data_IF_237339543419
#
_entry.id   IF_237339543419
#
_cell.length_a   1.000
_cell.length_b   1.000
_cell.length_c   1.000
_cell.angle_alpha   90.00
_cell.angle_beta   90.00
_cell.angle_gamma   90.00
#
_symmetry.space_group_name_H-M   'P 1'
#
loop_
_entity.id
_entity.type
_entity.pdbx_description
1 polymer ?
#
# COMPACT_ATOMS: atom_id res chain seq x y z
N UNK A 1 -17.24 -7.20 2.67
CA UNK A 1 -16.04 -7.27 3.15
C UNK A 1 -15.54 -5.79 3.63
N UNK A 2 -15.07 -5.47 4.96
CA UNK A 2 -14.59 -4.12 5.22
C UNK A 2 -13.41 -3.95 4.32
N UNK A 3 -13.11 -2.13 4.26
CA UNK A 3 -12.30 -1.75 3.68
C UNK A 3 -11.05 -1.65 4.64
N UNK A 4 -9.48 -1.61 4.54
CA UNK A 4 -8.59 -1.02 5.34
C UNK A 4 -8.83 0.36 5.91
N UNK A 5 -8.99 -0.15 7.54
CA UNK A 5 -8.99 1.37 8.12
C UNK A 5 -8.04 1.36 9.01
N UNK A 6 -6.90 2.32 8.76
CA UNK A 6 -5.66 2.52 9.88
C UNK A 6 -6.25 3.96 11.32
N UNK A 7 -5.97 2.80 12.51
CA UNK A 7 -6.83 3.33 13.53
C UNK A 7 -6.25 4.66 14.50
N UNK A 8 -4.65 4.87 13.52
CA UNK A 8 -3.83 5.79 13.37
C UNK A 8 -4.12 6.93 12.70
N UNK A 9 -4.88 7.17 11.72
CA UNK A 9 -5.29 8.40 10.81
C UNK A 9 -5.05 9.55 11.34
N UNK A 10 -5.99 9.89 12.40
CA UNK A 10 -6.54 10.98 12.47
C UNK A 10 -5.14 11.53 12.77
N UNK A 11 -4.22 10.67 13.96
CA UNK A 11 -2.66 11.11 14.32
C UNK A 11 -1.77 11.32 13.44
N UNK A 12 -1.86 10.64 12.31
CA UNK A 12 -1.01 10.54 11.14
C UNK A 12 -1.27 12.24 10.99
N UNK A 13 -2.63 12.44 10.57
CA UNK A 13 -3.05 13.78 10.18
C UNK A 13 -2.63 14.80 10.88
N UNK A 14 -2.68 14.68 12.18
CA UNK A 14 -2.17 15.60 13.10
C UNK A 14 -0.43 16.12 12.91
N UNK A 15 0.03 14.68 12.80
CA UNK A 15 1.61 15.02 12.69
C UNK A 15 2.13 15.62 11.34
N UNK A 16 1.20 15.13 10.42
CA UNK A 16 1.10 15.97 8.91
C UNK A 16 1.23 17.40 8.99
N UNK A 17 -0.05 18.00 10.14
CA UNK A 17 -0.20 19.70 10.48
C UNK A 17 1.19 19.78 10.88
N UNK A 18 1.70 19.83 11.75
CA UNK A 18 2.58 20.07 12.66
C UNK A 18 3.87 20.33 12.01
N UNK A 19 4.05 19.16 10.91
CA UNK A 19 5.63 19.45 10.11
C UNK A 19 5.16 20.44 8.91
N UNK A 20 3.71 20.90 8.45
CA UNK A 20 3.38 21.50 7.40
C UNK A 20 3.57 22.92 8.55
N UNK A 21 3.20 23.45 9.99
CA UNK A 21 3.73 24.42 10.34
C UNK A 21 5.28 24.78 10.49
N UNK A 22 5.93 23.88 10.83
CA UNK A 22 7.16 23.63 11.35
C UNK A 22 7.64 24.12 10.00
N UNK A 23 7.84 23.21 9.29
CA UNK A 23 8.05 24.00 7.24
C UNK A 23 8.14 25.85 7.11
N UNK A 24 6.72 26.17 7.69
CA UNK A 24 6.11 27.32 7.58
C UNK A 24 7.15 28.16 8.47
N UNK A 25 7.37 28.06 9.68
CA UNK A 25 8.25 28.37 10.34
C UNK A 25 10.19 29.07 9.82
N UNK A 26 10.48 27.17 9.47
CA UNK A 26 11.92 27.46 8.46
C UNK A 26 11.66 28.22 7.40
N UNK A 27 10.61 28.55 6.46
CA UNK A 27 10.40 29.13 5.66
C UNK A 27 10.83 30.22 5.47
N UNK A 28 9.89 30.90 6.37
CA UNK A 28 10.13 32.35 7.04
C UNK A 28 11.91 32.87 7.21
N UNK A 29 11.86 32.10 8.19
CA UNK A 29 13.96 32.00 8.51
C UNK A 29 14.21 32.27 7.09
N UNK A 30 14.36 31.46 6.71
CA UNK A 30 15.57 31.13 5.32
C UNK A 30 14.96 32.05 4.39
N UNK A 31 13.74 32.26 4.14
CA UNK A 31 13.37 33.78 3.28
C UNK A 31 14.02 34.98 3.90
N UNK A 32 14.08 35.45 5.14
CA UNK A 32 14.74 36.10 5.21
C UNK A 32 16.29 36.57 5.56
N UNK A 33 17.00 35.47 5.67
CA UNK A 33 18.30 35.28 5.30
C UNK A 33 18.47 35.16 3.62
N UNK A 34 17.76 35.02 2.82
CA UNK A 34 17.48 35.49 1.54
C UNK A 34 17.59 36.33 1.05
N UNK A 35 16.24 37.35 1.85
CA UNK A 35 16.47 38.96 1.56
C UNK A 35 18.01 39.46 1.57
N UNK A 36 17.94 39.10 2.50
CA UNK A 36 19.31 39.81 3.10
C UNK A 36 20.77 39.26 2.27
N UNK A 37 20.42 38.11 1.89
CA UNK A 37 21.60 37.69 0.60
C UNK A 37 21.21 38.34 -0.75
N UNK A 38 20.08 38.77 -0.92
CA UNK A 38 19.83 39.69 -2.19
C UNK A 38 20.58 41.02 -1.80
N UNK A 39 19.75 41.76 -1.47
CA UNK A 39 20.94 43.14 -0.87
C UNK A 39 22.20 43.16 -0.53
N UNK A 40 23.17 41.68 -0.71
CA UNK A 40 24.36 42.04 -0.22
C UNK A 40 24.58 41.77 -2.00
N UNK A 41 23.82 40.91 -2.77
CA UNK A 41 24.49 40.95 -4.19
C UNK A 41 24.03 41.94 -5.07
N UNK A 42 23.23 42.89 -4.30
CA UNK A 42 22.83 43.97 -5.13
C UNK A 42 24.15 45.13 -4.74
N UNK A 43 24.18 45.05 -3.65
CA UNK A 43 25.38 46.36 -3.28
C UNK A 43 26.83 45.95 -4.08
N UNK A 44 27.03 44.54 -4.13
CA UNK A 44 28.30 44.41 -4.87
C UNK A 44 28.20 44.65 -6.15
N UNK A 45 26.99 44.15 -7.11
CA UNK A 45 26.87 44.70 -8.28
C UNK A 45 27.01 46.53 -8.51
N UNK A 46 26.34 47.46 -7.32
CA UNK A 46 26.81 48.63 -7.62
C UNK A 46 28.16 49.27 -7.35
N UNK A 47 29.00 48.00 -6.55
CA UNK A 47 30.11 48.35 -5.82
C UNK A 47 31.16 48.35 -7.41
N UNK A 48 30.75 47.06 -7.76
CA UNK A 48 30.99 47.14 -9.40
C UNK A 48 31.42 47.70 -10.70
N UNK A 49 29.57 48.17 -10.92
CA UNK A 49 29.40 49.20 -11.41
C UNK A 49 30.24 50.84 -11.70
N UNK A 50 30.00 51.12 -9.99
CA UNK A 50 30.92 52.13 -9.36
C UNK A 50 32.76 52.00 -9.73
N UNK A 51 33.09 50.69 -9.37
CA UNK A 51 34.05 50.92 -9.24
C UNK A 51 35.05 51.07 -10.94
N UNK A 52 33.81 50.42 -12.53
CA UNK A 52 34.23 50.08 -13.31
C UNK A 52 33.72 51.58 -13.83
N UNK A 53 33.07 52.37 -13.43
CA UNK A 53 33.00 53.85 -13.67
C UNK A 53 34.16 54.74 -13.75
N UNK A 54 35.25 54.63 -12.77
CA UNK A 54 36.08 55.16 -11.95
C UNK A 54 37.25 55.63 -13.07
N UNK A 55 37.05 55.07 -14.56
CA UNK A 55 37.28 55.56 -16.08
C UNK A 55 36.56 56.44 -16.32
N UNK A 56 35.45 56.72 -16.26
CA UNK A 56 34.78 58.17 -16.59
C UNK A 56 34.82 58.76 -15.18
N UNK A 57 35.58 58.75 -14.77
CA UNK A 57 35.65 60.21 -14.15
C UNK A 57 37.08 61.20 -14.10
N UNK A 58 37.62 60.64 -14.87
CA UNK A 58 39.06 61.60 -15.78
C UNK A 58 38.36 62.70 -15.99
N UNK A 59 39.10 63.47 -15.36
CA UNK A 59 38.37 65.07 -15.21
C UNK A 59 37.57 65.76 -13.79
N UNK A 60 37.21 64.97 -13.09
CA UNK A 60 36.56 65.34 -12.05
C UNK A 60 37.44 65.73 -11.07
N UNK A 61 37.30 66.91 -9.72
CA UNK A 61 37.49 66.99 -8.75
C UNK A 61 37.51 66.37 -7.92
N UNK A 62 38.63 66.88 -6.99
CA UNK A 62 39.20 65.40 -5.91
C UNK A 62 38.09 65.02 -5.18
N UNK A 63 37.38 66.23 -4.95
CA UNK A 63 36.20 66.29 -3.93
C UNK A 63 35.15 65.08 -4.37
N UNK A 64 34.69 64.90 -5.71
CA UNK A 64 33.96 63.48 -6.47
C UNK A 64 34.73 62.51 -6.19
N UNK A 65 35.70 62.52 -5.99
CA UNK A 65 36.95 60.95 -6.50
C UNK A 65 36.60 60.85 -4.58
N UNK A 66 36.45 61.69 -3.69
CA UNK A 66 36.27 61.32 -2.13
C UNK A 66 35.27 60.91 -2.11
N UNK A 67 34.09 61.43 -2.47
CA UNK A 67 32.31 61.19 -2.15
C UNK A 67 32.26 59.91 -2.65
N UNK A 68 33.06 59.02 -3.76
CA UNK A 68 32.60 58.13 -4.75
C UNK A 68 33.35 56.69 -3.78
N UNK A 69 34.40 57.57 -3.40
CA UNK A 69 35.12 56.93 -2.86
C UNK A 69 34.66 56.68 -1.31
N UNK A 70 33.93 57.27 -0.67
CA UNK A 70 33.14 57.06 0.33
C UNK A 70 31.75 56.45 0.30
N UNK A 71 31.41 56.35 -0.57
CA UNK A 71 29.89 55.90 -1.06
C UNK A 71 30.48 54.39 -0.91
N UNK A 72 31.67 53.48 -1.75
CA UNK A 72 31.80 52.57 -2.40
C UNK A 72 32.31 52.03 -0.94
N UNK A 73 33.00 52.66 0.02
CA UNK A 73 33.44 51.95 1.26
C UNK A 73 31.89 51.30 2.26
N UNK A 74 31.13 52.68 1.90
CA UNK A 74 29.87 52.43 2.83
C UNK A 74 28.82 51.30 2.59
N UNK A 75 28.94 50.97 1.40
CA UNK A 75 28.06 49.64 0.61
C UNK A 75 29.00 48.53 1.22
N UNK A 76 30.49 48.82 1.19
CA UNK A 76 30.91 47.48 1.66
C UNK A 76 30.72 47.00 3.28
N UNK A 77 31.06 48.27 3.77
CA UNK A 77 30.48 48.04 5.56
C UNK A 77 28.84 48.04 5.64
N UNK A 78 28.03 48.31 4.69
CA UNK A 78 26.93 47.85 4.96
C UNK A 78 26.81 46.08 4.76
N UNK A 79 27.91 46.13 3.43
CA UNK A 79 27.61 44.06 3.33
C UNK A 79 28.04 43.30 4.45
N UNK A 80 29.40 44.19 4.82
CA UNK A 80 29.88 43.17 6.40
C UNK A 80 28.85 43.18 7.67
N UNK A 81 28.07 44.40 7.92
CA UNK A 81 27.32 44.09 9.10
C UNK A 81 25.79 42.81 8.52
N UNK A 82 25.15 43.29 7.18
CA UNK A 82 24.54 42.16 6.35
C UNK A 82 24.79 40.90 6.66
N UNK A 83 26.09 40.74 6.21
CA UNK A 83 26.74 39.59 6.56
C UNK A 83 27.15 38.86 8.14
N UNK A 84 27.27 39.96 9.34
CA UNK A 84 27.10 39.55 10.64
C UNK A 84 25.76 38.86 11.28
N UNK A 85 24.27 39.98 10.64
CA UNK A 85 22.97 39.56 10.51
C UNK A 85 22.61 38.20 10.13
N UNK A 86 23.29 37.49 9.02
CA UNK A 86 23.09 36.65 8.22
C UNK A 86 23.82 35.26 9.74
N UNK A 87 24.62 35.85 10.10
CA UNK A 87 25.67 34.90 11.13
C UNK A 87 25.21 34.88 12.29
N UNK A 88 24.29 35.59 12.81
CA UNK A 88 23.83 35.95 13.70
C UNK A 88 21.75 34.83 14.03
N UNK A 89 21.79 34.79 12.49
CA UNK A 89 20.18 34.01 12.15
C UNK A 89 20.65 32.72 11.88
N UNK A 90 21.61 32.09 11.32
CA UNK A 90 22.36 30.91 11.18
C UNK A 90 21.49 29.61 12.44
N UNK A 91 22.00 30.03 13.79
CA UNK A 91 21.58 29.07 14.90
C UNK A 91 20.16 29.06 14.30
N UNK A 92 19.62 30.14 14.44
CA UNK A 92 17.97 30.27 14.62
C UNK A 92 17.65 29.25 13.45
N UNK A 93 17.78 29.25 12.21
CA UNK A 93 17.71 28.39 10.77
C UNK A 93 17.80 27.25 11.28
N UNK A 94 18.92 26.73 12.10
CA UNK A 94 19.64 25.49 12.28
C UNK A 94 18.54 24.81 12.96
N UNK A 95 18.56 25.65 14.16
CA UNK A 95 17.33 25.20 15.24
C UNK A 95 16.20 25.03 14.78
N UNK A 96 15.71 25.52 14.24
CA UNK A 96 13.71 25.43 12.94
C UNK A 96 14.39 24.45 12.10
N UNK A 97 15.68 23.88 11.74
CA UNK A 97 15.68 22.61 10.84
C UNK A 97 15.59 21.77 11.42
N UNK A 98 16.20 21.38 12.90
CA UNK A 98 16.23 20.30 13.94
C UNK A 98 14.88 19.91 13.90
N UNK A 99 13.97 21.32 14.31
CA UNK A 99 12.92 20.79 14.41
C UNK A 99 11.81 20.38 13.63
N UNK A 100 11.92 20.93 12.29
CA UNK A 100 11.32 19.98 11.17
C UNK A 100 11.77 18.83 10.35
N UNK A 101 13.18 18.64 11.14
CA UNK A 101 13.54 16.75 10.64
C UNK A 101 13.03 16.29 11.67
N UNK A 102 12.91 16.14 13.16
CA UNK A 102 12.80 15.67 14.01
C UNK A 102 10.55 15.36 13.71
N UNK A 103 9.82 16.81 13.55
CA UNK A 103 8.64 16.16 12.85
C UNK A 103 8.45 15.49 11.86
N UNK A 104 9.19 15.31 10.78
CA UNK A 104 9.88 14.75 9.74
C UNK A 104 9.69 13.27 10.07
N UNK A 105 10.53 12.87 10.80
CA UNK A 105 10.89 11.20 11.11
C UNK A 105 9.66 11.27 11.96
N UNK A 106 9.03 11.71 12.89
CA UNK A 106 7.45 11.51 13.45
C UNK A 106 6.25 11.31 12.76
N UNK A 107 6.68 12.10 11.22
CA UNK A 107 5.02 11.04 10.59
C UNK A 107 5.68 10.42 9.69
N UNK A 108 7.34 10.17 9.48
CA UNK A 108 7.60 8.15 8.54
C UNK A 108 7.44 7.52 9.45
N UNK A 109 7.51 7.71 10.92
CA UNK A 109 7.21 6.47 11.74
C UNK A 109 5.93 5.82 11.78
N UNK A 110 4.62 7.15 11.47
CA UNK A 110 3.32 6.28 11.28
C UNK A 110 3.07 5.98 10.24
N UNK A 111 3.74 6.35 9.10
CA UNK A 111 2.94 6.08 7.36
C UNK A 111 4.10 4.51 7.20
N UNK A 112 5.15 4.35 7.87
CA UNK A 112 6.17 3.03 8.07
C UNK A 112 5.03 1.56 8.67
N UNK A 113 4.44 2.12 10.02
CA UNK A 113 3.14 1.75 10.20
C UNK A 113 2.42 1.05 9.99
N UNK A 114 1.71 2.06 9.20
CA UNK A 114 0.18 2.22 8.32
C UNK A 114 0.55 1.08 7.02
N UNK A 115 1.64 1.60 6.28
CA UNK A 115 2.65 0.80 5.07
C UNK A 115 2.42 -1.01 5.74
N UNK A 116 2.96 -1.36 7.12
CA UNK A 116 2.88 -2.67 7.43
C UNK A 116 1.50 -2.83 7.74
N UNK A 117 0.99 -2.37 8.69
CA UNK A 117 -0.61 -3.34 9.15
C UNK A 117 -1.55 -2.97 7.69
N UNK A 118 -1.09 -2.04 6.40
CA UNK A 118 -1.72 -2.65 5.55
C UNK A 118 -1.48 -3.92 4.54
N UNK A 119 0.03 -4.06 4.22
CA UNK A 119 0.68 -5.54 4.12
C UNK A 119 -0.04 -6.63 4.88
N UNK A 120 -0.24 -6.71 6.27
CA UNK A 120 -0.38 -7.60 6.56
C UNK A 120 -2.10 -8.04 6.49
N UNK A 121 -2.89 -6.89 6.68
CA UNK A 121 -4.32 -6.70 5.93
C UNK A 121 -4.20 -7.50 4.59
N UNK A 122 -3.77 -7.22 3.56
CA UNK A 122 -3.26 -7.56 2.04
C UNK A 122 -3.08 -8.87 1.99
N UNK A 123 -2.18 -9.48 3.48
CA UNK A 123 -1.84 -10.59 3.13
C UNK A 123 -2.79 -11.77 3.55
N UNK A 124 -3.51 -11.32 4.67
CA UNK A 124 -4.76 -11.60 5.20
C UNK A 124 -5.96 -12.27 4.15
N UNK A 125 -6.12 -11.43 3.86
CA UNK A 125 -7.16 -10.59 2.41
C UNK A 125 -7.23 -12.07 1.14
N UNK A 126 -5.51 -11.85 0.78
CA UNK A 126 -5.33 -12.89 -0.10
C UNK A 126 -5.61 -14.44 0.52
N UNK A 127 -5.11 -14.34 1.57
CA UNK A 127 -5.05 -16.07 2.16
C UNK A 127 -7.12 -16.27 2.20
N UNK A 128 -7.87 -15.45 2.74
CA UNK A 128 -9.19 -15.40 2.58
C UNK A 128 -9.70 -15.74 1.59
N UNK A 129 -9.32 -15.22 0.38
CA UNK A 129 -9.90 -14.99 -1.09
C UNK A 129 -8.62 -16.71 -1.38
N UNK A 130 -7.94 -17.07 -1.29
CA UNK A 130 -7.54 -17.88 -2.17
C UNK A 130 -8.31 -19.81 -1.22
N UNK A 131 -8.63 -19.11 0.15
CA UNK A 131 -9.47 -20.40 0.47
C UNK A 131 -10.78 -20.68 0.11
N UNK A 132 -11.20 -19.65 -0.01
CA UNK A 132 -12.61 -19.36 -0.46
C UNK A 132 -12.89 -19.67 -2.22
N UNK A 133 -11.69 -19.28 -2.67
CA UNK A 133 -11.97 -20.21 -4.33
C UNK A 133 -11.27 -21.36 -4.01
N UNK A 134 -10.27 -22.30 -3.24
CA UNK A 134 -10.16 -23.64 -3.16
C UNK A 134 -11.40 -24.44 -2.57
N UNK A 135 -12.28 -23.79 -1.73
CA UNK A 135 -13.40 -24.95 -1.36
C UNK A 135 -14.51 -24.47 -2.09
N UNK A 136 -15.10 -23.25 -3.26
CA UNK A 136 -15.61 -23.11 -4.15
C UNK A 136 -15.00 -24.58 -5.31
N UNK A 137 -13.67 -24.51 -5.75
CA UNK A 137 -13.24 -25.22 -6.56
C UNK A 137 -13.28 -26.77 -6.38
N UNK A 138 -13.06 -27.30 -4.95
CA UNK A 138 -13.36 -28.30 -4.45
C UNK A 138 -14.45 -28.92 -4.66
N UNK A 139 -15.85 -28.25 -4.46
CA UNK A 139 -17.32 -28.43 -3.73
C UNK A 139 -17.62 -28.29 -5.67
N UNK A 140 -16.99 -27.73 -6.82
CA UNK A 140 -17.30 -27.89 -8.35
C UNK A 140 -16.98 -28.95 -8.54
N UNK A 141 -16.06 -29.38 -8.55
CA UNK A 141 -15.27 -30.94 -8.63
C UNK A 141 -15.88 -31.46 -7.86
N UNK A 142 -16.06 -32.21 -6.55
CA UNK A 142 -17.30 -33.47 -6.28
C UNK A 142 -18.42 -33.34 -6.95
N UNK A 143 -18.82 -32.09 -7.54
CA UNK A 143 -20.23 -32.12 -8.42
C UNK A 143 -19.71 -32.96 -9.01
N UNK A 144 -18.65 -32.76 -10.06
CA UNK A 144 -18.48 -33.25 -11.36
C UNK A 144 -17.81 -34.88 -11.16
N UNK A 145 -17.25 -35.48 -10.25
CA UNK A 145 -17.00 -36.42 -9.83
C UNK A 145 -18.30 -37.45 -9.05
N UNK A 146 -19.44 -37.00 -8.73
CA UNK A 146 -20.69 -37.55 -8.66
C UNK A 146 -21.27 -37.44 -10.36
N UNK A 147 -21.24 -36.70 -11.11
CA UNK A 147 -22.01 -36.84 -12.30
C UNK A 147 -21.34 -37.90 -13.14
N UNK A 148 -20.10 -38.13 -13.11
CA UNK A 148 -19.41 -38.88 -13.72
C UNK A 148 -19.70 -40.39 -13.38
N UNK A 149 -19.80 -40.68 -12.11
CA UNK A 149 -20.16 -41.88 -11.70
C UNK A 149 -21.00 -42.19 -11.53
N UNK A 150 -22.46 -41.37 -11.44
CA UNK A 150 -24.08 -41.75 -11.83
C UNK A 150 -23.94 -42.10 -13.74
N UNK A 151 -23.22 -41.20 -14.07
CA UNK A 151 -23.38 -41.56 -15.94
C UNK A 151 -22.27 -42.97 -15.82
N UNK A 152 -21.30 -43.86 -15.10
CA UNK A 152 -20.55 -44.65 -15.25
C UNK A 152 -21.56 -46.18 -14.55
N UNK A 153 -22.52 -46.16 -14.23
CA UNK A 153 -22.89 -47.29 -13.51
C UNK A 153 -23.86 -47.87 -14.29
N UNK A 154 -23.34 -49.09 -15.25
CA UNK A 154 -23.41 -50.06 -16.08
C UNK A 154 -25.11 -50.53 -15.72
N UNK A 155 -25.72 -50.17 -16.56
CA UNK A 155 -27.34 -50.61 -16.70
C UNK A 155 -27.27 -52.05 -16.05
N UNK A 156 -28.03 -52.30 -14.97
CA UNK A 156 -28.09 -53.67 -14.60
C UNK A 156 -27.89 -54.41 -15.85
N UNK A 157 -27.50 -55.58 -16.36
CA UNK A 157 -28.00 -56.61 -17.56
C UNK A 157 -28.66 -56.93 -17.45
N UNK A 158 -29.93 -57.21 -18.26
CA UNK A 158 -31.06 -56.83 -18.44
C UNK A 158 -31.02 -58.57 -17.95
N UNK A 159 -31.98 -59.11 -16.56
CA UNK A 159 -32.13 -60.54 -16.15
C UNK A 159 -32.75 -61.53 -17.49
N UNK A 160 -31.81 -61.74 -17.99
CA UNK A 160 -31.94 -62.59 -19.27
C UNK A 160 -31.87 -63.84 -17.96
N UNK A 161 -33.33 -64.81 -18.08
CA UNK A 161 -34.66 -65.79 -17.52
C UNK A 161 -33.92 -67.03 -18.17
N UNK A 162 -32.93 -67.26 -18.20
CA UNK A 162 -32.90 -68.81 -18.59
C UNK A 162 -33.60 -69.78 -18.30
N UNK A 163 -34.13 -70.45 -19.11
CA UNK A 163 -35.32 -71.45 -18.69
C UNK A 163 -34.26 -72.68 -18.61
N UNK A 164 -34.14 -73.58 -17.71
CA UNK A 164 -33.14 -74.68 -17.47
C UNK A 164 -34.53 -75.96 -17.75
N UNK A 165 -33.83 -75.93 -18.95
CA UNK A 165 -34.21 -77.12 -19.82
C UNK A 165 -33.14 -78.12 -19.43
N UNK A 166 -33.37 -78.79 -18.05
CA UNK A 166 -33.21 -80.00 -17.38
C UNK A 166 -33.61 -81.19 -17.91
N UNK A 167 -33.12 -82.06 -18.65
CA UNK A 167 -33.60 -83.61 -18.65
C UNK A 167 -33.08 -84.05 -17.41
N UNK A 168 -34.38 -84.94 -16.88
CA UNK A 168 -34.60 -85.48 -15.77
C UNK A 168 -34.46 -86.94 -15.76
N UNK A 169 -33.17 -87.52 -15.41
CA UNK A 169 -33.26 -88.76 -15.23
C UNK A 169 -32.49 -88.92 -13.37
N UNK A 170 -33.22 -89.58 -12.97
CA UNK A 170 -33.97 -89.70 -11.31
C UNK A 170 -32.35 -89.72 -10.72
N UNK A 171 -32.52 -89.44 -8.94
CA UNK A 171 -32.18 -90.76 -7.90
C UNK A 171 -32.70 -89.56 -6.55
N UNK A 172 -33.97 -90.67 -5.92
CA UNK A 172 -33.77 -90.62 -4.47
C UNK A 172 -33.98 -89.31 -3.74
N UNK A 173 -34.60 -89.01 -3.14
CA UNK A 173 -35.27 -88.46 -1.98
C UNK A 173 -35.36 -87.16 -1.29
N UNK A 174 -36.68 -86.57 -1.98
CA UNK A 174 -37.30 -85.96 -0.76
C UNK A 174 -39.12 -86.11 -0.71
N UNK A 175 -39.75 -86.99 0.20
CA UNK A 175 -40.79 -87.48 0.25
C UNK A 175 -42.12 -86.11 0.92
N UNK A 176 -41.74 -84.97 0.82
CA UNK A 176 -42.79 -83.98 1.15
C UNK A 176 -44.04 -83.32 0.20
N UNK A 177 -43.26 -83.11 -1.02
CA UNK A 177 -44.48 -82.53 -1.70
C UNK A 177 -45.63 -83.19 -2.45
N UNK A 178 -46.06 -84.24 -2.22
CA UNK A 178 -46.81 -85.40 -2.50
C UNK A 178 -47.85 -85.36 -1.80
N UNK A 179 -48.10 -85.43 -0.72
CA UNK A 179 -48.51 -85.29 0.77
C UNK A 179 -49.96 -84.33 0.67
N UNK A 180 -49.18 -82.74 0.36
CA UNK A 180 -50.10 -81.80 0.48
C UNK A 180 -51.06 -81.58 -0.81
N UNK A 181 -50.56 -82.37 -2.14
CA UNK A 181 -51.93 -82.05 -3.09
C UNK A 181 -53.00 -83.03 -3.34
N UNK A 182 -52.18 -84.59 -2.24
CA UNK A 182 -53.73 -85.38 -1.87
C UNK A 182 -54.41 -84.67 -0.90
N UNK A 183 -54.13 -83.96 0.23
CA UNK A 183 -55.07 -83.39 1.16
C UNK A 183 -56.05 -82.20 0.56
N UNK A 184 -55.76 -81.61 -0.32
CA UNK A 184 -56.32 -80.54 -1.13
C UNK A 184 -57.30 -81.13 -2.12
N UNK A 185 -56.97 -82.10 -3.14
CA UNK A 185 -58.02 -83.05 -3.43
C UNK A 185 -59.27 -83.75 -2.84
N UNK A 186 -59.00 -84.62 -1.89
CA UNK A 186 -60.31 -85.02 -1.67
C UNK A 186 -60.72 -83.71 -0.44
N UNK A 187 -60.26 -82.85 -0.52
CA UNK A 187 -61.49 -81.34 0.15
C UNK A 187 -62.47 -81.23 -0.84
N UNK A 188 -61.96 -81.03 -1.96
CA UNK A 188 -63.23 -80.36 -3.01
C UNK A 188 -63.51 -81.40 -4.00
N UNK A 189 -63.82 -83.12 -3.25
CA UNK A 189 -64.55 -84.15 -4.03
C UNK A 189 -65.78 -84.07 -3.23
N UNK A 190 -66.76 -83.36 -3.30
CA UNK A 190 -68.04 -83.48 -2.32
C UNK A 190 -69.29 -82.90 -3.85
#
# INVERSE_FOLDING_TARGET
MKRFQFNLEPVLNLRKKKEDEKLKEFSLVAGEINQIRNSILENERQIDLLTGESASLHGASLRDYQLHQGYIRSLITQNENLESDIENRKPELDAKRAELILAQKDRKILEILKENQYKTYRKLYFKKEKFELEEHYNQLKSIQWREIHESSEPEPAPRVFTYDTGSSVESANDDSGASELKKLYDRFKK
#
